data_IF_773202703524
#
_entry.id   IF_773202703524
#
_cell.length_a   1.000
_cell.length_b   1.000
_cell.length_c   1.000
_cell.angle_alpha   90.00
_cell.angle_beta   90.00
_cell.angle_gamma   90.00
#
_symmetry.space_group_name_H-M   'P 1'
#
loop_
_entity.id
_entity.type
_entity.pdbx_description
1 polymer ?
#
# COMPACT_ATOMS: atom_id res chain seq x y z
N UNK A 1 18.41 -30.85 -6.22
CA UNK A 1 17.47 -29.75 -6.33
C UNK A 1 17.03 -28.75 -7.37
N UNK A 2 15.81 -28.86 -7.76
CA UNK A 2 15.68 -28.26 -9.59
C UNK A 2 15.35 -26.69 -8.85
N UNK A 3 16.20 -26.34 -9.57
CA UNK A 3 16.45 -24.83 -9.40
C UNK A 3 15.34 -23.72 -9.77
N UNK A 4 14.48 -23.92 -9.20
CA UNK A 4 13.53 -22.56 -9.39
C UNK A 4 14.45 -21.09 -9.64
N UNK A 5 14.22 -20.24 -10.80
CA UNK A 5 14.49 -18.59 -10.93
C UNK A 5 13.86 -17.48 -11.19
N UNK A 6 13.48 -16.86 -10.26
CA UNK A 6 12.59 -15.57 -10.97
C UNK A 6 13.53 -14.48 -11.43
N UNK A 7 12.95 -14.02 -12.71
CA UNK A 7 13.12 -13.19 -13.24
C UNK A 7 12.14 -11.62 -12.84
N UNK A 8 12.52 -10.71 -12.77
CA UNK A 8 11.96 -9.23 -12.60
C UNK A 8 12.25 -8.52 -13.59
N UNK A 9 11.39 -7.40 -14.16
CA UNK A 9 11.78 -6.66 -15.16
C UNK A 9 12.77 -5.30 -14.66
N UNK A 10 13.63 -5.12 -15.20
CA UNK A 10 14.23 -4.04 -14.68
C UNK A 10 13.30 -2.66 -14.69
N UNK A 11 12.35 -2.63 -15.64
CA UNK A 11 11.80 -1.19 -16.04
C UNK A 11 10.80 -0.56 -14.79
N UNK A 12 10.83 -1.29 -13.59
CA UNK A 12 9.78 -1.23 -12.34
C UNK A 12 10.11 -0.23 -11.26
N UNK A 13 8.96 0.16 -10.86
CA UNK A 13 9.09 1.39 -10.05
C UNK A 13 9.28 0.32 -8.56
N UNK A 14 10.61 0.89 -8.10
CA UNK A 14 11.01 -0.18 -6.77
C UNK A 14 10.44 0.52 -5.90
N UNK A 15 9.88 1.19 -5.76
CA UNK A 15 9.32 2.20 -4.19
C UNK A 15 8.13 1.30 -4.22
N UNK A 16 6.87 1.22 -5.41
CA UNK A 16 6.06 0.41 -5.43
C UNK A 16 6.05 -1.06 -5.49
N UNK A 17 7.41 -1.47 -5.87
CA UNK A 17 7.58 -3.05 -6.44
C UNK A 17 8.30 -3.70 -4.84
N UNK A 18 9.08 -2.76 -4.04
CA UNK A 18 10.16 -3.22 -2.73
C UNK A 18 9.42 -4.19 -2.06
N UNK A 19 8.35 -4.12 -1.37
CA UNK A 19 7.25 -4.94 -0.63
C UNK A 19 7.03 -6.59 -1.65
N UNK A 20 6.81 -6.81 -2.56
CA UNK A 20 6.40 -7.40 -3.94
C UNK A 20 7.68 -8.44 -3.95
N UNK A 21 8.93 -7.65 -3.97
CA UNK A 21 10.26 -8.25 -4.18
C UNK A 21 10.44 -8.93 -3.25
N UNK A 22 10.36 -8.16 -1.78
CA UNK A 22 10.60 -8.90 -0.17
C UNK A 22 10.26 -10.03 0.02
N UNK A 23 8.36 -10.58 -0.94
CA UNK A 23 7.66 -11.50 -0.78
C UNK A 23 8.91 -12.96 -1.84
N UNK A 24 9.03 -12.43 -3.06
CA UNK A 24 9.94 -12.77 -4.09
C UNK A 24 11.18 -13.72 -3.10
N UNK A 25 12.27 -12.27 -2.55
CA UNK A 25 13.13 -13.51 -2.11
C UNK A 25 12.93 -14.34 -0.36
N UNK A 26 11.78 -13.78 0.05
CA UNK A 26 11.13 -15.06 1.03
C UNK A 26 10.87 -16.19 1.03
N UNK A 27 9.95 -16.25 -0.61
CA UNK A 27 9.15 -17.38 -1.10
C UNK A 27 10.68 -18.40 -1.91
N UNK A 28 11.30 -17.70 -2.66
CA UNK A 28 12.39 -18.39 -3.25
C UNK A 28 13.73 -18.48 -3.26
N UNK A 29 14.23 -17.35 -2.20
CA UNK A 29 15.41 -17.15 -1.87
C UNK A 29 15.93 -15.96 -2.65
N UNK A 30 16.54 -14.93 -2.02
CA UNK A 30 17.30 -13.86 -2.70
C UNK A 30 17.83 -14.41 -4.09
N UNK A 31 18.61 -15.18 -3.51
CA UNK A 31 20.44 -15.71 -4.71
C UNK A 31 18.98 -16.17 -6.05
N UNK A 32 18.06 -16.76 -5.71
CA UNK A 32 17.43 -17.37 -7.30
C UNK A 32 16.83 -15.98 -7.66
N UNK A 33 16.57 -14.97 -7.22
CA UNK A 33 15.78 -13.69 -7.34
C UNK A 33 16.39 -12.68 -8.35
N UNK A 34 16.61 -12.57 -9.94
CA UNK A 34 17.01 -11.23 -10.53
C UNK A 34 16.78 -10.49 -11.30
N UNK A 35 16.90 -9.32 -11.74
CA UNK A 35 16.88 -8.33 -12.61
C UNK A 35 17.29 -8.94 -14.04
N UNK A 36 16.27 -8.84 -15.37
CA UNK A 36 16.62 -9.39 -16.59
C UNK A 36 15.65 -8.79 -17.29
N UNK A 37 15.93 -8.13 -18.65
CA UNK A 37 14.57 -7.51 -19.59
C UNK A 37 14.45 -8.82 -20.29
N UNK A 38 15.31 -9.55 -20.74
CA UNK A 38 15.30 -10.94 -21.99
C UNK A 38 14.00 -11.32 -21.63
N UNK A 39 12.85 -11.54 -20.54
CA UNK A 39 11.79 -12.55 -21.03
C UNK A 39 10.29 -10.76 -21.19
N UNK A 40 10.33 -10.09 -21.57
CA UNK A 40 9.70 -9.09 -20.92
C UNK A 40 9.59 -8.04 -22.40
N UNK A 41 10.37 -8.82 -23.59
CA UNK A 41 10.15 -7.58 -24.68
C UNK A 41 8.65 -7.39 -25.55
N UNK A 42 7.82 -8.85 -25.04
CA UNK A 42 6.56 -8.69 -25.96
C UNK A 42 5.69 -8.01 -24.97
N UNK A 43 6.06 -7.95 -23.88
CA UNK A 43 5.42 -6.81 -23.15
C UNK A 43 5.18 -5.26 -23.50
N UNK A 44 6.36 -5.08 -23.97
CA UNK A 44 6.96 -3.58 -24.88
C UNK A 44 6.01 -2.27 -23.82
N UNK A 45 6.33 -2.71 -22.39
CA UNK A 45 5.88 -1.86 -21.26
C UNK A 45 5.95 -0.30 -21.75
N UNK A 46 6.44 0.41 -22.76
CA UNK A 46 6.67 1.72 -23.08
C UNK A 46 5.39 2.18 -23.71
N UNK A 47 4.97 1.28 -24.32
CA UNK A 47 3.77 1.64 -25.58
C UNK A 47 2.45 2.00 -24.48
N UNK A 48 2.43 1.77 -23.00
CA UNK A 48 1.46 1.60 -21.90
C UNK A 48 1.09 2.42 -20.90
N UNK A 49 0.57 3.39 -20.96
CA UNK A 49 0.80 4.66 -20.30
C UNK A 49 0.83 4.50 -19.11
N UNK A 50 1.82 5.52 -18.09
CA UNK A 50 1.86 4.91 -16.71
C UNK A 50 2.74 3.75 -16.15
N UNK A 51 2.68 2.84 -16.86
CA UNK A 51 3.19 1.28 -16.51
C UNK A 51 3.80 1.43 -15.84
N UNK A 52 5.20 2.69 -15.45
CA UNK A 52 6.12 2.57 -14.46
C UNK A 52 5.55 2.56 -12.76
N UNK A 53 4.22 3.44 -12.89
CA UNK A 53 3.69 3.48 -12.02
C UNK A 53 2.99 2.70 -11.04
N UNK A 54 2.36 1.58 -12.38
CA UNK A 54 1.44 1.15 -12.23
C UNK A 54 1.13 -0.25 -11.90
N UNK A 55 2.29 -1.17 -12.24
CA UNK A 55 2.59 -2.56 -12.37
C UNK A 55 3.91 -2.94 -12.05
N UNK A 56 3.89 -4.25 -11.80
CA UNK A 56 5.62 -5.29 -11.93
C UNK A 56 5.19 -6.48 -12.54
N UNK A 57 5.98 -7.11 -12.99
CA UNK A 57 6.14 -7.82 -14.08
C UNK A 57 7.46 -8.83 -13.54
N UNK A 58 7.09 -10.10 -13.30
CA UNK A 58 8.43 -11.15 -13.10
C UNK A 58 7.97 -12.69 -13.95
N UNK A 59 8.61 -13.08 -13.80
CA UNK A 59 8.71 -14.55 -14.30
C UNK A 59 9.22 -15.94 -13.21
N UNK A 60 8.85 -16.86 -12.99
CA UNK A 60 8.92 -17.89 -12.76
C UNK A 60 9.07 -19.05 -13.69
N UNK A 61 10.44 -19.26 -13.75
CA UNK A 61 11.44 -20.87 -14.65
C UNK A 61 11.82 -21.76 -13.61
N UNK A 62 11.16 -23.02 -13.63
CA UNK A 62 11.14 -23.88 -12.86
C UNK A 62 11.63 -25.20 -14.73
N UNK A 63 12.14 -26.22 -14.37
CA UNK A 63 12.73 -26.96 -15.54
C UNK A 63 11.63 -27.74 -16.56
N UNK A 64 10.55 -27.51 -16.22
CA UNK A 64 9.55 -27.81 -17.23
C UNK A 64 8.66 -26.37 -17.67
N UNK A 65 8.43 -25.07 -17.39
CA UNK A 65 7.56 -24.43 -17.17
C UNK A 65 8.37 -22.62 -17.44
N UNK A 66 8.33 -22.37 -17.71
CA UNK A 66 7.95 -20.73 -17.58
C UNK A 66 6.61 -19.98 -17.26
N UNK A 67 6.29 -19.49 -16.24
CA UNK A 67 5.06 -18.59 -15.80
C UNK A 67 5.22 -16.85 -15.59
N UNK A 68 4.41 -16.11 -16.11
CA UNK A 68 4.58 -14.55 -16.35
C UNK A 68 3.09 -14.25 -15.35
N UNK A 69 4.05 -13.35 -14.61
CA UNK A 69 2.72 -12.61 -13.43
C UNK A 69 2.66 -11.47 -13.60
N UNK A 70 2.04 -10.64 -13.27
CA UNK A 70 1.47 -8.90 -13.09
C UNK A 70 1.47 -8.70 -11.43
N UNK A 71 1.80 -7.98 -11.31
CA UNK A 71 1.34 -7.18 -9.49
C UNK A 71 0.75 -5.68 -10.22
N UNK A 72 -0.35 -5.11 -9.79
CA UNK A 72 -1.01 -4.09 -10.28
C UNK A 72 -0.98 -3.70 -9.34
N UNK A 73 -0.51 -2.45 -8.79
CA UNK A 73 -0.78 -1.71 -7.67
C UNK A 73 -0.92 -0.31 -8.06
N UNK A 74 -2.08 -0.20 -9.15
CA UNK A 74 -2.55 0.85 -9.38
C UNK A 74 -4.19 1.44 -8.63
N UNK A 75 -4.16 2.70 -8.28
CA UNK A 75 -5.79 3.09 -7.57
C UNK A 75 -6.55 2.47 -8.13
N UNK A 76 -6.62 3.05 -9.55
CA UNK A 76 -7.64 2.77 -10.30
C UNK A 76 -7.96 0.96 -10.66
N UNK A 77 -9.55 0.65 -11.12
CA UNK A 77 -9.89 -0.66 -10.69
C UNK A 77 -9.62 -1.42 -12.33
N UNK A 78 -9.06 -0.12 -13.25
CA UNK A 78 -8.81 -0.54 -14.88
C UNK A 78 -7.89 -1.20 -14.98
N UNK A 79 -7.86 -2.05 -15.90
CA UNK A 79 -7.38 -3.56 -15.80
C UNK A 79 -5.95 -2.74 -17.18
N UNK A 80 -4.74 -3.78 -16.84
CA UNK A 80 -3.63 -2.88 -18.10
C UNK A 80 -3.92 -4.40 -19.15
N UNK A 81 -4.97 -3.82 -19.96
CA UNK A 81 -5.11 -5.13 -21.03
C UNK A 81 -3.83 -5.75 -21.50
N UNK A 82 -2.86 -5.18 -22.00
CA UNK A 82 -1.75 -5.60 -22.72
C UNK A 82 -0.75 -6.37 -21.55
N UNK A 83 -1.05 -6.26 -20.53
CA UNK A 83 -0.23 -6.80 -19.51
C UNK A 83 -1.12 -8.10 -18.49
N UNK A 84 -2.04 -7.86 -18.77
CA UNK A 84 -3.10 -9.25 -18.44
C UNK A 84 -3.09 -10.17 -19.59
N UNK A 85 -3.20 -9.98 -21.02
CA UNK A 85 -2.97 -10.50 -22.11
C UNK A 85 -1.66 -11.60 -21.72
N UNK A 86 -0.40 -10.70 -21.29
CA UNK A 86 0.73 -11.24 -21.59
C UNK A 86 1.01 -12.44 -20.00
N UNK A 87 0.41 -12.08 -19.11
CA UNK A 87 0.60 -13.06 -17.88
C UNK A 87 -0.52 -14.05 -17.97
N UNK A 88 -0.18 -14.92 -17.18
CA UNK A 88 -0.62 -16.20 -17.04
C UNK A 88 -1.43 -15.74 -15.66
N UNK A 89 -1.15 -14.92 -14.94
CA UNK A 89 -2.24 -14.56 -13.45
C UNK A 89 -1.67 -13.60 -13.46
N UNK A 90 -2.83 -12.36 -13.20
CA UNK A 90 -2.75 -10.72 -12.47
C UNK A 90 -2.96 -10.45 -11.41
N UNK A 91 -2.44 -10.31 -10.59
CA UNK A 91 -2.54 -10.03 -9.65
C UNK A 91 -2.84 -8.34 -9.33
N UNK A 92 -3.96 -8.37 -8.66
CA UNK A 92 -4.28 -6.47 -8.71
C UNK A 92 -4.75 -6.30 -7.06
N UNK A 93 -4.55 -5.11 -6.18
CA UNK A 93 -4.84 -4.77 -5.13
C UNK A 93 -6.20 -3.99 -5.35
N UNK A 94 -6.90 -3.23 -6.04
CA UNK A 94 -7.96 -2.35 -6.42
C UNK A 94 -8.51 -3.26 -7.52
N UNK A 95 -9.17 -4.54 -6.69
CA UNK A 95 -10.23 -4.99 -7.57
C UNK A 95 -11.51 -5.57 -6.95
N UNK A 96 -12.85 -5.26 -8.10
CA UNK A 96 -13.95 -5.58 -7.35
C UNK A 96 -14.39 -6.91 -8.71
N UNK A 97 -15.17 -7.91 -8.02
CA UNK A 97 -15.98 -8.76 -8.77
C UNK A 97 -17.07 -8.38 -9.26
N UNK A 98 -17.95 -7.23 -8.88
CA UNK A 98 -19.36 -6.61 -8.81
C UNK A 98 -19.12 -5.49 -9.68
N UNK A 99 -17.83 -4.46 -9.81
CA UNK A 99 -17.29 -3.47 -10.62
C UNK A 99 -16.35 -3.14 -11.29
N UNK A 100 -15.98 -4.32 -11.72
CA UNK A 100 -14.71 -4.20 -12.78
C UNK A 100 -15.17 -4.88 -14.25
N UNK A 101 -14.57 -4.82 -15.11
CA UNK A 101 -15.05 -5.61 -16.01
C UNK A 101 -14.80 -7.34 -16.02
N UNK A 102 -15.78 -7.95 -16.07
CA UNK A 102 -16.12 -9.39 -15.91
C UNK A 102 -14.99 -10.27 -17.19
N UNK A 103 -14.83 -9.66 -18.07
CA UNK A 103 -14.00 -10.31 -19.53
C UNK A 103 -12.30 -10.46 -18.81
N UNK A 104 -11.82 -9.88 -17.52
CA UNK A 104 -10.68 -9.73 -17.43
C UNK A 104 -10.70 -10.76 -15.97
N UNK A 105 -11.67 -11.17 -15.55
CA UNK A 105 -11.60 -12.17 -14.09
C UNK A 105 -11.27 -13.83 -14.11
N UNK A 106 -10.90 -14.25 -15.75
CA UNK A 106 -10.57 -15.11 -15.43
C UNK A 106 -9.21 -15.82 -14.46
N UNK A 107 -7.95 -14.05 -15.06
CA UNK A 107 -6.66 -14.27 -14.50
C UNK A 107 -6.13 -13.75 -13.45
N UNK A 108 -7.29 -13.09 -13.24
CA UNK A 108 -6.91 -11.68 -11.92
C UNK A 108 -7.22 -12.74 -10.41
N UNK A 109 -6.37 -12.05 -10.20
CA UNK A 109 -6.13 -12.36 -8.53
C UNK A 109 -6.41 -11.12 -7.38
N UNK A 110 -7.20 -11.05 -6.74
CA UNK A 110 -7.47 -9.75 -5.76
C UNK A 110 -6.20 -10.25 -4.71
N UNK A 111 -5.42 -8.90 -4.62
CA UNK A 111 -3.91 -9.20 -3.49
C UNK A 111 -4.45 -7.89 -2.26
N UNK A 112 -3.92 -7.84 -1.22
CA UNK A 112 -3.99 -6.84 -0.27
C UNK A 112 -3.01 -5.39 -0.66
N UNK A 113 -3.31 -4.79 0.01
CA UNK A 113 -2.41 -3.48 -0.49
C UNK A 113 -1.04 -3.67 0.44
N UNK A 114 -0.19 -3.84 -1.02
CA UNK A 114 1.23 -3.57 0.01
C UNK A 114 1.88 -2.18 0.07
N UNK A 115 2.81 -1.90 0.55
CA UNK A 115 3.46 -0.29 0.88
C UNK A 115 5.15 -0.59 0.36
N UNK A 116 5.38 0.70 -0.14
CA UNK A 116 7.00 0.90 0.06
C UNK A 116 7.68 0.47 1.21
N UNK A 117 9.01 -0.17 0.93
CA UNK A 117 9.84 -0.79 2.51
C UNK A 117 10.91 -0.03 1.86
N UNK A 118 11.74 -0.33 2.61
CA UNK A 118 13.37 -0.05 2.73
C UNK A 118 14.01 -1.58 2.42
N UNK A 119 14.25 -1.81 1.07
CA UNK A 119 15.10 -3.52 0.63
C UNK A 119 16.24 -3.56 0.13
N UNK A 120 17.08 -2.21 0.02
CA UNK A 120 18.17 -1.78 0.40
C UNK A 120 19.07 -1.15 0.50
N UNK A 121 20.28 -1.31 1.14
CA UNK A 121 20.96 0.11 1.65
C UNK A 121 22.40 -0.12 1.32
N UNK A 122 22.99 0.73 1.75
CA UNK A 122 24.72 1.08 1.36
C UNK A 122 24.98 0.61 -0.14
N UNK A 123 25.69 -0.39 -0.10
CA UNK A 123 26.44 -0.64 -1.53
C UNK A 123 25.55 -1.34 -2.35
N UNK A 124 24.84 -2.40 -1.50
CA UNK A 124 23.25 -3.28 -2.16
C UNK A 124 22.45 -2.44 -3.01
N UNK A 125 22.00 -1.16 -2.51
CA UNK A 125 21.22 0.06 -2.91
C UNK A 125 21.99 0.75 -4.14
N UNK A 126 23.29 1.15 -4.84
CA UNK A 126 23.70 1.91 -5.08
C UNK A 126 24.24 0.90 -6.44
N UNK A 127 24.79 -0.68 -6.32
CA UNK A 127 24.78 -2.01 -7.16
C UNK A 127 23.43 -1.95 -8.03
N UNK A 128 22.55 -2.01 -7.16
CA UNK A 128 20.88 -2.66 -7.66
C UNK A 128 20.61 -1.32 -8.40
N UNK A 129 20.96 -0.08 -8.14
CA UNK A 129 20.61 0.88 -9.32
C UNK A 129 21.02 1.15 -10.18
N UNK A 130 22.79 0.79 -10.47
CA UNK A 130 22.90 0.90 -11.44
C UNK A 130 22.83 -0.20 -12.37
N UNK A 131 23.04 -1.06 -11.46
CA UNK A 131 22.94 -2.75 -12.63
C UNK A 131 21.15 -2.58 -13.10
N UNK A 132 20.44 -2.17 -12.25
CA UNK A 132 18.98 -2.66 -13.11
C UNK A 132 18.77 -1.39 -14.35
N UNK A 133 19.05 -0.08 -14.05
CA UNK A 133 19.69 0.90 -15.26
C UNK A 133 20.69 0.36 -16.42
N UNK A 134 21.41 -0.38 -16.56
CA UNK A 134 22.32 -1.02 -17.32
C UNK A 134 21.31 -1.93 -17.85
N UNK A 135 20.48 -2.82 -17.39
CA UNK A 135 19.82 -3.92 -17.46
C UNK A 135 18.41 -3.71 -18.69
N UNK A 136 17.56 -2.54 -18.28
CA UNK A 136 16.85 -2.11 -19.01
C UNK A 136 17.66 -1.56 -21.00
N UNK A 137 18.78 -1.55 -20.83
CA UNK A 137 19.95 -1.51 -22.14
C UNK A 137 20.05 -0.24 -22.61
N UNK A 138 19.81 1.18 -21.16
CA UNK A 138 19.40 2.50 -21.72
C UNK A 138 18.37 2.88 -22.17
N UNK A 139 17.48 2.05 -22.29
CA UNK A 139 15.88 2.54 -22.52
C UNK A 139 15.05 2.16 -21.34
N UNK A 140 15.33 3.08 -20.38
CA UNK A 140 14.08 3.11 -19.18
C UNK A 140 13.02 3.80 -19.39
N UNK A 141 11.96 3.39 -18.72
CA UNK A 141 10.80 3.94 -18.62
C UNK A 141 10.41 5.25 -18.74
N UNK A 142 11.54 5.81 -17.54
CA UNK A 142 11.61 7.04 -16.70
C UNK A 142 13.00 7.44 -17.13
N UNK A 143 13.42 9.02 -16.95
CA UNK A 143 14.66 9.86 -17.06
C UNK A 143 15.52 9.08 -16.12
N UNK A 144 16.92 9.25 -16.12
CA UNK A 144 18.14 8.87 -15.01
C UNK A 144 17.96 9.34 -14.13
N UNK A 145 17.10 11.18 -13.98
CA UNK A 145 16.74 11.14 -12.52
C UNK A 145 15.71 10.75 -11.69
N UNK A 146 14.22 10.21 -12.78
CA UNK A 146 13.33 9.59 -12.09
C UNK A 146 13.70 8.11 -11.40
N UNK A 147 14.86 7.84 -12.32
CA UNK A 147 15.52 6.31 -11.95
C UNK A 147 16.38 6.05 -10.17
N UNK A 148 16.99 7.13 -10.43
CA UNK A 148 18.07 6.90 -9.16
C UNK A 148 16.86 8.08 -7.44
N UNK A 149 16.05 8.81 -8.16
CA UNK A 149 15.21 9.12 -7.36
C UNK A 149 14.24 8.16 -6.65
N UNK A 150 13.43 6.67 -7.76
CA UNK A 150 12.68 6.04 -7.54
C UNK A 150 13.56 5.05 -6.27
N UNK A 151 15.02 4.71 -6.44
CA UNK A 151 15.89 4.03 -5.05
C UNK A 151 16.63 4.72 -3.93
N UNK A 152 15.89 6.13 -4.34
CA UNK A 152 16.52 6.81 -2.90
C UNK A 152 15.25 7.15 -2.54
N UNK A 153 13.99 7.23 -2.83
CA UNK A 153 12.69 6.99 -2.40
C UNK A 153 12.14 5.83 -1.59
N UNK A 154 12.54 4.47 -2.31
CA UNK A 154 12.89 3.35 -1.40
C UNK A 154 13.74 3.38 -0.20
N UNK A 155 14.80 3.47 -0.59
CA UNK A 155 16.10 4.01 0.68
C UNK A 155 15.32 4.65 1.87
N UNK A 156 14.15 5.81 1.83
CA UNK A 156 13.58 6.63 2.52
C UNK A 156 12.50 5.92 3.59
N UNK A 157 12.28 4.38 2.83
CA UNK A 157 11.06 3.97 4.07
C UNK A 157 11.99 3.18 4.68
N UNK A 158 11.24 2.53 5.90
CA UNK A 158 11.37 1.62 7.09
C UNK A 158 11.46 0.48 6.20
N UNK A 159 12.71 -0.25 7.23
CA UNK A 159 12.21 -1.60 6.73
C UNK A 159 10.95 -2.55 7.16
N UNK A 160 10.81 -3.55 6.92
CA UNK A 160 9.58 -4.41 7.34
C UNK A 160 9.46 -4.59 8.64
N UNK A 161 10.85 -5.29 9.26
CA UNK A 161 11.01 -5.41 10.51
C UNK A 161 10.47 -4.31 11.24
N UNK A 162 10.82 -2.71 11.26
CA UNK A 162 10.23 -1.76 11.73
C UNK A 162 8.74 -1.50 11.73
N UNK A 163 8.13 -2.27 10.75
CA UNK A 163 6.69 -1.81 10.94
C UNK A 163 5.97 -2.58 12.01
N UNK A 164 6.87 -3.62 12.86
CA UNK A 164 6.28 -4.96 13.75
C UNK A 164 6.45 -4.01 15.06
N UNK A 165 7.71 -3.72 15.25
CA UNK A 165 8.09 -2.88 16.92
C UNK A 165 7.00 -2.49 17.29
N UNK A 166 6.45 -2.56 18.39
CA UNK A 166 6.13 -1.66 19.43
C UNK A 166 6.41 -0.43 19.78
N UNK A 167 5.54 0.46 20.01
CA UNK A 167 6.21 1.97 20.65
C UNK A 167 5.35 2.18 21.77
N UNK A 168 5.65 2.31 23.08
CA UNK A 168 5.15 2.57 24.44
C UNK A 168 5.82 3.69 24.33
N UNK A 169 5.15 4.60 24.83
CA UNK A 169 4.88 6.10 25.30
C UNK A 169 3.66 6.19 26.51
N UNK A 170 4.66 6.42 27.36
CA UNK A 170 3.29 6.85 28.27
C UNK A 170 3.27 8.02 28.11
N UNK A 171 1.50 8.39 28.03
CA UNK A 171 1.10 9.55 27.60
C UNK A 171 -0.24 9.65 28.60
N UNK A 172 -0.62 11.12 28.97
CA UNK A 172 -1.74 11.49 29.83
C UNK A 172 -3.26 11.39 29.01
N UNK A 173 -2.75 11.76 27.88
CA UNK A 173 -4.20 11.44 27.54
C UNK A 173 -3.93 10.82 26.08
N UNK A 174 -4.91 10.08 25.30
CA UNK A 174 -4.97 8.95 24.36
C UNK A 174 -4.58 10.33 22.97
N UNK A 175 -2.96 9.53 22.32
CA UNK A 175 -2.73 10.20 21.41
C UNK A 175 -3.49 9.18 20.18
N UNK A 176 -3.87 10.47 18.86
CA UNK A 176 -4.26 10.12 17.66
C UNK A 176 -3.63 10.91 16.33
N UNK A 177 -2.76 10.44 15.56
CA UNK A 177 -2.66 11.15 14.14
C UNK A 177 -2.98 10.69 13.41
N UNK A 178 -3.39 11.75 12.26
CA UNK A 178 -3.64 11.48 10.94
C UNK A 178 -3.10 12.59 9.84
N UNK A 179 -2.30 12.55 8.83
CA UNK A 179 -2.24 13.02 7.87
C UNK A 179 -2.95 12.80 6.83
N UNK A 180 -3.66 13.27 5.73
CA UNK A 180 -4.09 13.55 4.46
C UNK A 180 -3.35 14.31 2.97
N UNK A 181 -3.45 14.02 2.25
CA UNK A 181 -3.60 14.60 1.12
C UNK A 181 -5.04 15.25 0.52
N UNK A 182 -5.27 16.51 0.71
CA UNK A 182 -6.62 16.47 0.02
C UNK A 182 -6.47 16.31 -1.90
N UNK A 183 -7.07 15.38 -2.46
CA UNK A 183 -7.36 15.07 -4.14
C UNK A 183 -8.30 16.01 -3.69
N UNK A 184 -7.99 16.40 -5.71
CA UNK A 184 -9.49 16.85 -5.98
C UNK A 184 -10.35 16.36 -6.65
N UNK A 185 -10.19 15.04 -7.27
CA UNK A 185 -10.44 13.82 -7.44
C UNK A 185 -11.85 13.86 -7.04
N UNK A 186 -13.29 13.59 -7.91
CA UNK A 186 -14.71 13.77 -7.47
C UNK A 186 -15.29 12.92 -5.96
N UNK A 187 -14.90 11.77 -6.27
CA UNK A 187 -15.04 10.56 -5.17
C UNK A 187 -14.16 11.27 -3.84
N UNK A 188 -12.94 12.02 -3.87
CA UNK A 188 -12.07 12.57 -2.72
C UNK A 188 -12.99 14.13 -2.25
N UNK A 189 -13.51 14.76 -3.04
CA UNK A 189 -14.18 15.91 -2.66
C UNK A 189 -15.52 15.89 -1.71
N UNK A 190 -16.37 14.65 -2.54
CA UNK A 190 -17.87 14.45 -1.76
C UNK A 190 -17.54 13.55 -0.64
N UNK A 191 -16.90 12.64 -0.39
CA UNK A 191 -15.97 11.71 0.12
C UNK A 191 -14.67 11.52 1.40
N UNK A 192 -13.86 10.80 0.32
CA UNK A 192 -12.71 10.87 1.37
C UNK A 192 -12.11 12.33 2.17
N UNK A 193 -12.08 13.04 1.35
CA UNK A 193 -11.68 14.65 1.86
C UNK A 193 -12.52 14.57 3.20
N UNK A 194 -14.27 14.86 3.17
CA UNK A 194 -14.95 14.99 4.53
C UNK A 194 -14.90 14.06 5.37
N UNK A 195 -14.50 12.76 4.80
CA UNK A 195 -14.72 11.71 5.95
C UNK A 195 -13.42 12.10 6.94
N UNK A 196 -12.36 11.99 6.54
CA UNK A 196 -11.13 12.64 6.94
C UNK A 196 -11.38 13.75 7.81
N UNK A 197 -11.82 14.91 7.57
CA UNK A 197 -12.06 16.19 7.89
C UNK A 197 -13.34 16.00 9.68
N UNK A 198 -14.11 14.96 8.79
CA UNK A 198 -15.10 14.94 10.07
C UNK A 198 -14.02 14.16 11.24
N UNK A 199 -13.55 13.03 11.15
CA UNK A 199 -12.88 12.46 11.87
C UNK A 199 -11.85 13.35 12.77
N UNK A 200 -10.78 14.50 11.82
CA UNK A 200 -9.85 15.35 12.76
C UNK A 200 -10.96 15.86 13.45
N UNK A 201 -11.73 16.45 13.07
CA UNK A 201 -13.13 17.65 14.00
C UNK A 201 -13.89 16.62 15.11
N UNK A 202 -13.86 15.54 15.27
CA UNK A 202 -14.45 14.84 16.08
C UNK A 202 -13.22 14.19 17.20
N UNK A 203 -12.48 13.79 17.14
CA UNK A 203 -10.92 13.63 17.89
C UNK A 203 -10.49 15.01 18.87
N UNK A 204 -10.41 15.92 17.90
CA UNK A 204 -9.99 17.73 18.33
C UNK A 204 -11.20 17.75 19.39
N UNK A 205 -13.12 17.42 19.41
CA UNK A 205 -13.59 17.80 20.44
C UNK A 205 -13.68 17.18 21.29
N UNK A 206 -13.07 15.81 21.62
CA UNK A 206 -13.02 14.62 22.50
C UNK A 206 -11.59 14.82 23.31
N UNK A 207 -11.28 14.60 24.60
CA UNK A 207 -10.03 14.53 25.12
C UNK A 207 -9.13 13.30 24.64
N UNK A 208 -9.07 14.23 23.66
CA UNK A 208 -7.60 12.98 22.48
C UNK A 208 -6.84 14.24 22.46
N UNK A 209 -5.08 13.92 22.68
CA UNK A 209 -4.41 14.75 21.88
C UNK A 209 -4.27 14.37 20.13
N UNK A 210 -4.79 15.54 19.97
CA UNK A 210 -4.70 14.71 17.93
C UNK A 210 -3.48 15.76 17.00
N UNK A 211 -3.11 14.93 16.09
CA UNK A 211 -2.02 15.48 15.66
C UNK A 211 -2.32 14.96 14.60
N UNK A 212 -2.14 16.53 13.42
CA UNK A 212 -1.52 16.05 11.87
C UNK A 212 -3.02 16.86 11.09
N UNK A 213 -3.28 16.78 9.99
CA UNK A 213 -4.28 17.38 9.55
C UNK A 213 -3.98 17.04 7.51
N UNK A 214 -3.81 17.94 6.61
CA UNK A 214 -4.23 17.63 5.71
C UNK A 214 -2.90 18.73 5.12
N UNK A 215 -2.25 17.82 3.65
CA UNK A 215 -1.27 18.82 2.57
C UNK A 215 -2.31 19.00 1.39
N UNK A 216 -2.16 20.44 1.19
CA UNK A 216 -2.97 20.70 -0.12
C UNK A 216 -2.12 22.35 -0.22
N UNK A 217 -2.58 22.07 -1.73
CA UNK A 217 -2.13 23.79 -2.41
C UNK A 217 -3.29 24.41 -2.46
N UNK A 218 -2.94 25.63 -2.54
CA UNK A 218 -3.88 26.66 -2.54
C UNK A 218 -5.16 26.60 -3.73
N UNK A 219 -4.76 26.31 -4.82
CA UNK A 219 -5.59 25.70 -5.90
C UNK A 219 -6.52 24.88 -5.76
N UNK A 220 -6.58 23.99 -4.68
CA UNK A 220 -7.27 23.11 -4.03
C UNK A 220 -9.02 23.76 -4.40
N UNK A 221 -9.91 22.64 -4.87
CA UNK A 221 -11.34 23.14 -4.91
C UNK A 221 -11.81 23.71 -3.12
N UNK A 222 -11.07 22.49 -2.36
CA UNK A 222 -11.64 22.45 -0.60
C UNK A 222 -10.51 23.69 0.02
N UNK A 223 -9.71 23.87 -1.04
CA UNK A 223 -8.66 24.80 0.32
C UNK A 223 -9.40 25.86 1.29
N UNK A 224 -9.82 26.39 1.03
CA UNK A 224 -10.79 27.48 2.33
C UNK A 224 -11.66 26.90 3.21
N UNK A 225 -12.28 25.39 2.67
CA UNK A 225 -13.18 24.68 3.70
C UNK A 225 -11.98 23.80 4.96
N UNK A 226 -10.68 23.35 4.20
CA UNK A 226 -9.84 22.97 4.97
C UNK A 226 -8.66 23.76 5.77
N UNK A 227 -8.79 25.17 5.57
CA UNK A 227 -7.76 25.98 5.82
C UNK A 227 -7.35 25.56 6.97
N UNK A 228 -8.12 25.40 8.03
CA UNK A 228 -7.38 25.57 9.82
C UNK A 228 -7.09 24.24 10.15
N UNK A 229 -7.21 22.85 8.96
CA UNK A 229 -6.90 21.90 9.14
C UNK A 229 -5.34 21.18 8.11
N UNK A 230 -4.63 22.32 7.89
CA UNK A 230 -3.83 22.46 6.37
C UNK A 230 -2.22 22.46 6.94
N UNK A 231 -1.91 21.90 6.62
CA UNK A 231 -0.37 22.11 7.45
C UNK A 231 0.94 22.14 6.41
N UNK A 232 1.30 22.83 6.48
CA UNK A 232 2.40 23.55 5.35
C UNK A 232 4.02 22.64 4.98
N UNK A 233 4.02 22.17 6.20
CA UNK A 233 5.37 21.60 6.37
C UNK A 233 5.21 19.71 6.27
N UNK A 234 5.89 18.93 5.13
CA UNK A 234 5.60 18.05 4.83
C UNK A 234 6.33 16.84 6.64
N UNK A 235 5.35 16.16 7.07
CA UNK A 235 5.67 15.17 7.95
C UNK A 235 7.35 14.07 7.41
N UNK A 236 8.14 13.98 7.85
CA UNK A 236 9.23 13.11 7.49
C UNK A 236 8.82 11.31 7.44
N UNK A 237 8.75 10.55 6.76
CA UNK A 237 8.47 9.06 6.99
C UNK A 237 9.05 8.14 8.16
N UNK A 238 9.78 8.68 8.71
CA UNK A 238 9.92 8.16 10.08
C UNK A 238 8.93 8.78 11.21
N UNK A 239 8.65 10.12 10.80
CA UNK A 239 7.76 10.87 11.94
C UNK A 239 6.43 10.38 11.48
N UNK A 240 6.10 9.92 10.55
CA UNK A 240 4.63 9.64 9.88
C UNK A 240 4.86 8.19 10.53
N UNK A 241 5.49 7.42 10.81
CA UNK A 241 5.26 5.95 10.96
C UNK A 241 5.91 6.10 12.83
N UNK A 242 6.27 6.67 13.32
CA UNK A 242 6.36 6.93 14.88
C UNK A 242 5.31 7.47 15.54
N UNK A 243 5.11 8.22 15.03
CA UNK A 243 3.20 8.90 15.02
C UNK A 243 2.23 7.97 14.77
N UNK A 244 2.11 6.87 13.83
CA UNK A 244 1.07 6.10 13.49
C UNK A 244 1.31 4.60 15.00
N UNK A 245 2.42 4.61 14.73
CA UNK A 245 2.87 3.51 16.05
C UNK A 245 1.79 4.03 17.04
N UNK A 246 2.45 5.08 17.44
CA UNK A 246 1.51 5.92 19.00
C UNK A 246 0.31 6.32 19.48
N UNK A 247 -0.27 6.18 18.24
CA UNK A 247 -1.55 6.26 17.90
C UNK A 247 -2.44 5.49 18.38
N UNK A 248 -3.36 5.73 19.34
CA UNK A 248 -3.86 4.78 19.94
C UNK A 248 -5.11 3.49 19.12
N UNK A 249 -5.34 4.57 17.97
CA UNK A 249 -5.82 3.81 16.84
C UNK A 249 -6.39 4.67 15.61
N UNK A 250 -6.40 4.30 14.60
CA UNK A 250 -5.93 4.49 13.33
C UNK A 250 -7.09 4.83 12.55
N UNK A 251 -7.28 5.87 11.54
CA UNK A 251 -8.37 6.03 10.48
C UNK A 251 -7.90 5.34 9.07
N UNK A 252 -8.85 4.84 8.62
CA UNK A 252 -8.73 4.54 7.08
C UNK A 252 -10.22 4.79 6.59
N UNK A 253 -10.15 5.03 5.37
CA UNK A 253 -10.62 5.23 4.00
C UNK A 253 -10.59 5.21 3.13
N UNK A 254 -11.27 4.38 2.00
CA UNK A 254 -10.83 4.49 1.00
C UNK A 254 -11.03 6.30 -0.30
N UNK A 255 -9.22 5.62 -0.93
CA UNK A 255 -8.96 7.33 -1.15
C UNK A 255 -9.23 7.39 -2.74
N UNK A 256 -8.45 7.80 -3.54
CA UNK A 256 -8.65 8.19 -4.91
C UNK A 256 -9.23 6.80 -5.47
N UNK A 257 -10.17 7.42 -6.31
CA UNK A 257 -10.52 5.79 -6.96
C UNK A 257 -10.74 4.62 -6.20
N UNK A 258 -11.75 5.23 -5.27
CA UNK A 258 -12.15 4.01 -4.05
C UNK A 258 -11.30 2.81 -3.48
N UNK A 259 -9.86 3.57 -3.91
CA UNK A 259 -8.43 2.26 -3.55
C UNK A 259 -8.29 2.03 -2.12
N UNK A 260 -7.35 0.69 -1.84
CA UNK A 260 -6.97 0.47 -0.78
C UNK A 260 -5.85 1.28 -0.89
N UNK A 261 -6.31 2.33 0.27
CA UNK A 261 -3.93 3.00 0.33
C UNK A 261 -3.35 2.00 0.83
N UNK A 262 -2.46 2.94 0.83
CA UNK A 262 -0.90 2.00 1.12
C UNK A 262 -1.04 1.86 2.60
N UNK A 263 -1.55 3.01 3.37
CA UNK A 263 -2.08 3.15 4.95
C UNK A 263 -2.41 2.01 5.52
N UNK A 264 -3.66 1.35 4.67
CA UNK A 264 -4.80 -0.13 5.50
C UNK A 264 -3.36 -0.85 5.41
N UNK A 265 -2.54 -1.17 4.46
CA UNK A 265 -1.31 -2.45 4.44
C UNK A 265 -0.64 -1.82 5.85
N UNK A 266 0.09 -0.94 5.72
CA UNK A 266 0.77 -0.23 7.09
C UNK A 266 0.40 -0.64 8.32
N UNK A 267 -1.28 -0.40 8.37
CA UNK A 267 -2.12 -0.37 9.99
C UNK A 267 -2.02 -2.00 10.13
N UNK A 268 -2.01 -2.67 9.08
CA UNK A 268 -2.40 -4.35 9.53
C UNK A 268 -1.05 -4.70 10.22
N UNK A 269 -0.06 -4.32 8.83
CA UNK A 269 1.97 -4.52 9.51
C UNK A 269 1.51 -4.24 11.26
N UNK A 270 1.27 -3.11 11.35
CA UNK A 270 1.20 -2.51 12.75
C UNK A 270 0.81 -3.14 13.89
N UNK A 271 -0.20 -3.59 13.04
CA UNK A 271 -1.76 -4.38 14.28
C UNK A 271 -2.42 -3.14 15.09
N UNK A 272 -2.53 -2.13 14.05
CA UNK A 272 -3.44 -1.02 14.63
C UNK A 272 -5.07 -1.27 15.26
N UNK A 273 -5.81 -1.14 15.61
CA UNK A 273 -6.47 -0.66 16.00
C UNK A 273 -7.30 0.19 14.54
N UNK A 274 -7.94 -0.59 13.89
CA UNK A 274 -8.63 0.35 12.36
C UNK A 274 -9.71 0.86 12.60
N UNK A 275 -10.17 1.96 12.83
CA UNK A 275 -11.86 2.53 12.67
C UNK A 275 -11.50 3.00 10.71
N UNK A 276 -12.84 2.27 10.00
CA UNK A 276 -12.90 2.56 8.46
C UNK A 276 -13.82 2.92 7.89
N UNK A 277 -14.17 3.83 7.59
CA UNK A 277 -15.50 3.93 6.25
C UNK A 277 -15.64 2.39 5.50
N UNK A 278 -16.23 1.89 4.87
CA UNK A 278 -16.37 0.17 4.07
C UNK A 278 -15.97 0.35 2.90
N UNK A 279 -15.22 -0.51 2.65
CA UNK A 279 -14.36 -1.13 1.94
C UNK A 279 -15.31 -1.41 0.39
N UNK A 280 -14.95 -1.09 -0.79
CA UNK A 280 -15.90 -1.80 -2.36
C UNK A 280 -15.23 -2.27 -2.70
N UNK A 281 -13.41 -2.60 -2.52
CA UNK A 281 -12.64 -3.35 -3.83
C UNK A 281 -12.88 -4.84 -2.81
N UNK A 282 -12.02 -5.92 -3.32
CA UNK A 282 -12.43 -7.40 -2.76
C UNK A 282 -10.82 -7.48 -2.07
N UNK A 283 -11.10 -8.11 -1.37
CA UNK A 283 -9.36 -8.17 -0.25
C UNK A 283 -8.89 -10.00 -0.31
N UNK A 284 -8.36 -10.42 -0.04
CA UNK A 284 -7.71 -11.82 0.48
C UNK A 284 -8.72 -11.86 2.03
N UNK A 285 -9.77 -12.96 2.05
CA UNK A 285 -10.40 -12.99 2.80
C UNK A 285 -11.27 -12.13 3.35
N UNK A 286 -12.26 -11.59 4.24
CA UNK A 286 -12.96 -10.86 5.29
C UNK A 286 -12.26 -10.00 6.22
N UNK A 287 -12.39 -8.53 6.22
CA UNK A 287 -12.22 -7.90 7.12
C UNK A 287 -13.05 -8.12 7.80
N UNK A 288 -13.47 -8.32 9.06
CA UNK A 288 -15.25 -7.88 9.75
C UNK A 288 -15.18 -7.24 10.82
N UNK A 289 -16.43 -6.28 10.93
CA UNK A 289 -16.53 -5.31 11.76
C UNK A 289 -16.51 -6.41 13.33
N UNK A 290 -15.95 -5.45 14.06
CA UNK A 290 -14.97 -5.52 15.61
C UNK A 290 -14.91 -7.15 15.60
N UNK A 291 -13.72 -7.70 14.56
CA UNK A 291 -13.05 -8.52 14.55
C UNK A 291 -11.07 -8.13 14.43
N UNK A 292 -11.30 -7.64 13.12
CA UNK A 292 -10.25 -7.09 13.04
C UNK A 292 -10.05 -5.68 12.18
N UNK A 293 -11.15 -5.25 12.25
CA UNK A 293 -11.52 -4.02 11.99
C UNK A 293 -12.50 -3.43 12.49
N UNK A 294 -12.88 -1.82 12.91
CA UNK A 294 -14.64 -1.14 12.86
C UNK A 294 -14.54 -0.60 11.69
N UNK A 295 -15.69 -0.91 11.47
CA UNK A 295 -16.60 -0.51 10.39
C UNK A 295 -17.38 0.99 11.20
N UNK A 296 -17.17 2.14 10.23
CA UNK A 296 -18.02 3.37 10.62
C UNK A 296 -19.27 3.34 9.44
N UNK A 297 -20.22 2.90 9.41
CA UNK A 297 -21.02 2.96 8.28
C UNK A 297 -21.80 4.18 8.13
N UNK A 298 -21.91 5.22 8.98
CA UNK A 298 -22.76 6.55 9.01
C UNK A 298 -21.26 7.40 9.69
N UNK A 299 -20.94 8.82 9.50
CA UNK A 299 -20.59 9.54 10.15
C UNK A 299 -21.09 10.15 11.02
N UNK A 300 -22.43 10.40 11.48
CA UNK A 300 -22.98 10.85 12.54
C UNK A 300 -23.04 9.94 13.92
N UNK A 301 -22.22 8.70 13.72
CA UNK A 301 -22.26 8.26 15.14
C UNK A 301 -20.93 8.08 14.99
N UNK A 302 -20.04 8.40 14.37
CA UNK A 302 -18.11 8.68 14.45
C UNK A 302 -18.04 8.57 16.17
N UNK A 303 -18.92 10.18 16.42
CA UNK A 303 -18.08 10.15 18.16
C UNK A 303 -18.33 8.96 19.47
N UNK A 304 -19.37 8.33 18.74
CA UNK A 304 -19.97 7.11 19.78
C UNK A 304 -18.88 5.87 18.84
N UNK A 305 -18.80 5.54 17.99
CA UNK A 305 -17.71 4.85 17.56
C UNK A 305 -16.37 4.97 18.02
N UNK A 306 -15.36 6.49 18.28
CA UNK A 306 -14.49 6.56 19.11
C UNK A 306 -14.53 6.56 20.40
N UNK A 307 -15.55 6.96 21.22
CA UNK A 307 -15.83 6.70 22.35
C UNK A 307 -16.21 5.65 22.95
N UNK A 308 -16.56 4.32 22.34
CA UNK A 308 -15.96 2.92 22.58
C UNK A 308 -14.43 2.75 22.37
N UNK A 309 -13.98 2.77 21.09
CA UNK A 309 -12.61 2.32 21.37
C UNK A 309 -11.57 3.18 22.71
N UNK A 310 -12.08 4.58 22.56
CA UNK A 310 -11.17 5.02 23.65
C UNK A 310 -11.50 4.07 25.37
N UNK A 311 -13.04 4.12 25.53
CA UNK A 311 -13.37 2.93 26.88
C UNK A 311 -12.91 1.64 27.12
N UNK A 312 -13.13 1.23 25.89
CA UNK A 312 -12.87 -0.13 25.89
C UNK A 312 -11.67 -0.88 25.29
N UNK A 313 -10.55 -0.85 25.93
CA UNK A 313 -9.22 -1.59 25.79
C UNK A 313 -9.20 -2.92 26.15
N UNK A 314 -10.65 -3.70 26.00
CA UNK A 314 -10.45 -5.21 25.55
C UNK A 314 -10.56 -5.40 24.31
N UNK A 315 -11.55 -3.98 23.71
CA UNK A 315 -12.50 -4.65 22.38
C UNK A 315 -11.20 -3.67 21.61
N UNK A 316 -10.55 -2.64 21.72
CA UNK A 316 -8.91 -1.85 20.69
C UNK A 316 -8.12 -2.94 20.89
N UNK A 317 -7.73 -4.13 21.81
CA UNK A 317 -6.76 -5.15 22.04
C UNK A 317 -7.49 -6.23 20.48
N UNK A 318 -8.71 -6.79 21.04
CA UNK A 318 -9.30 -7.93 19.79
C UNK A 318 -8.66 -6.99 18.74
N UNK A 319 -9.32 -5.92 17.96
CA UNK A 319 -8.98 -5.34 16.84
C UNK A 319 -7.96 -5.53 16.49
N UNK A 320 -6.57 -4.67 17.26
CA UNK A 320 -4.89 -5.11 17.09
C UNK A 320 -4.57 -6.53 17.18
N UNK A 321 -5.21 -7.08 17.71
CA UNK A 321 -4.73 -8.72 17.28
C UNK A 321 -5.54 -8.94 16.00
N UNK A 322 -6.11 -8.79 15.72
CA UNK A 322 -6.84 -8.95 14.59
C UNK A 322 -6.58 -9.06 13.09
N UNK A 323 -5.98 -7.82 13.20
CA UNK A 323 -5.51 -6.48 12.38
C UNK A 323 -4.36 -7.59 11.71
N UNK A 324 -3.30 -8.06 13.25
CA UNK A 324 -2.05 -8.23 13.11
C UNK A 324 -2.23 -9.39 12.14
N UNK A 325 -3.44 -10.68 13.01
CA UNK A 325 -3.39 -12.04 12.15
C UNK A 325 -4.01 -11.78 11.03
N UNK A 326 -4.85 -11.04 10.54
CA UNK A 326 -5.46 -10.40 9.29
C UNK A 326 -3.80 -10.65 8.44
N UNK A 327 -2.90 -9.68 8.73
CA UNK A 327 -1.58 -9.18 8.21
C UNK A 327 -0.70 -10.75 7.56
N UNK A 328 -0.43 -11.22 9.23
CA UNK A 328 -0.07 -12.37 8.89
C UNK A 328 -0.48 -13.65 7.94
N UNK A 329 -1.43 -13.73 7.96
CA UNK A 329 -2.37 -14.96 7.34
C UNK A 329 -2.21 -14.33 5.41
N UNK A 330 -2.34 -13.08 5.57
CA UNK A 330 -2.96 -12.62 4.28
C UNK A 330 -2.19 -11.03 3.56
N UNK A 331 -1.09 -10.73 4.35
CA UNK A 331 -0.65 -9.25 3.81
C UNK A 331 0.76 -9.25 3.77
N UNK A 332 1.33 -10.21 4.34
CA UNK A 332 2.82 -10.26 4.84
C UNK A 332 3.06 -10.73 2.97
N UNK A 333 4.24 -10.10 3.02
CA UNK A 333 4.98 -10.20 1.77
C UNK A 333 4.92 -11.42 1.12
N UNK A 334 5.51 -12.40 2.06
CA UNK A 334 5.57 -13.99 1.69
C UNK A 334 4.58 -14.79 1.53
N UNK A 335 3.34 -14.63 2.00
CA UNK A 335 1.90 -15.24 1.63
C UNK A 335 1.51 -14.32 0.38
N UNK A 336 1.28 -13.44 0.35
CA UNK A 336 1.00 -12.42 -1.18
C UNK A 336 1.59 -13.26 -2.54
N UNK A 337 2.98 -13.33 -2.01
CA UNK A 337 3.57 -13.96 -3.34
C UNK A 337 3.20 -15.40 -3.36
N UNK A 338 3.20 -16.21 -2.34
CA UNK A 338 2.49 -17.60 -2.35
C UNK A 338 1.12 -17.60 -2.99
N UNK A 339 0.44 -16.94 -2.48
CA UNK A 339 -0.98 -16.50 -3.04
C UNK A 339 -1.18 -16.47 -4.87
N UNK A 340 -0.03 -15.93 -5.33
CA UNK A 340 -0.52 -15.19 -6.56
C UNK A 340 0.90 -16.59 -7.80
N UNK A 341 1.52 -17.08 -7.02
CA UNK A 341 2.54 -18.40 -7.92
C UNK A 341 1.98 -19.28 -7.29
N UNK A 342 1.20 -20.00 -6.88
CA UNK A 342 0.35 -21.19 -6.30
C UNK A 342 0.07 -21.85 -7.48
#
# INVERSE_FOLDING_TARGET
MNKTKVYIDPTIRIKYSSFYIRGLYDVFGKENVKFSGKYFDSLKRASDPYSYDHYMAFVVINNKSLKKYVIDFADRRTIKERAYIWCDRYAKINFSTYLSDNSFHEKIISIPPGFGINLWEGFELVYNCLLNFIKCKFRPLVSLKAHILDYYLQFKRPKLEEYHSEVIHERNKPYVFLIGTLWPHENCIEGTNLYRKTFVETCESMNIDFEGGFFSNQDHPQYKLFKDLIFSERYSVKSYIEKTKESLFVFNTPAVHDCHGWKLGEYLAMGKAIISTPLSNNLPGALTHGENIHFVSNLNNLQEDISMLLSNPSYRKKLETGAKNYYLNYVVPKEVIKSITA
#
